data_IF_757831384441
#
_entry.id   IF_757831384441
#
_cell.length_a   1.000
_cell.length_b   1.000
_cell.length_c   1.000
_cell.angle_alpha   90.00
_cell.angle_beta   90.00
_cell.angle_gamma   90.00
#
_symmetry.space_group_name_H-M   'P 1'
#
loop_
_entity.id
_entity.type
_entity.pdbx_description
1 polymer ?
#
# COMPACT_ATOMS: atom_id res chain seq x y z
N UNK A 1 5.58 -8.11 -24.43
CA UNK A 1 5.28 -9.11 -23.52
C UNK A 1 3.72 -9.35 -23.26
N UNK A 2 2.25 -9.13 -23.69
CA UNK A 2 1.11 -9.34 -23.65
C UNK A 2 1.21 -10.59 -24.73
N UNK A 3 1.75 -10.54 -26.22
CA UNK A 3 1.44 -11.83 -26.59
C UNK A 3 2.24 -13.29 -26.34
N UNK A 4 3.30 -12.91 -25.57
CA UNK A 4 4.14 -14.06 -24.90
C UNK A 4 3.47 -14.62 -23.64
N UNK A 5 2.71 -13.87 -23.12
CA UNK A 5 1.85 -14.25 -21.89
C UNK A 5 0.18 -14.58 -22.11
N UNK A 6 -0.36 -14.17 -23.32
CA UNK A 6 -1.35 -14.83 -23.84
C UNK A 6 -1.00 -15.94 -24.36
N UNK A 7 -0.03 -16.11 -25.31
CA UNK A 7 0.51 -17.58 -25.94
C UNK A 7 0.88 -18.52 -25.13
N UNK A 8 1.44 -18.15 -24.00
CA UNK A 8 1.22 -19.22 -22.62
C UNK A 8 0.30 -19.25 -22.17
N UNK A 9 -0.57 -18.61 -21.54
CA UNK A 9 -1.68 -18.98 -21.29
C UNK A 9 -3.06 -20.01 -21.83
N UNK A 10 -2.82 -19.80 -23.34
CA UNK A 10 -3.30 -20.45 -23.79
C UNK A 10 -2.77 -22.07 -23.88
N UNK A 11 -1.35 -22.23 -23.97
CA UNK A 11 -0.94 -23.51 -23.73
C UNK A 11 -1.26 -24.13 -22.94
N UNK A 12 -1.14 -23.29 -21.32
CA UNK A 12 -1.38 -23.83 -20.24
C UNK A 12 -3.19 -24.35 -20.48
N UNK A 13 -3.53 -24.06 -20.93
CA UNK A 13 -5.52 -23.83 -20.72
C UNK A 13 -5.59 -22.92 -19.61
N UNK A 14 -4.95 -21.54 -19.64
CA UNK A 14 -5.83 -20.76 -18.81
C UNK A 14 -6.38 -20.06 -20.00
N UNK A 15 -7.79 -18.93 -19.19
CA UNK A 15 -7.95 -18.80 -19.70
C UNK A 15 -7.22 -17.05 -20.17
N UNK A 16 -7.32 -17.34 -21.72
CA UNK A 16 -7.19 -15.80 -22.36
C UNK A 16 -8.45 -15.41 -22.57
N UNK A 17 -7.85 -13.79 -22.50
CA UNK A 17 -8.98 -12.94 -22.41
C UNK A 17 -9.26 -11.99 -24.27
N UNK A 18 -9.65 -13.32 -25.01
CA UNK A 18 -9.72 -12.64 -26.57
C UNK A 18 -10.22 -11.30 -26.56
N UNK A 19 -11.43 -10.91 -25.98
CA UNK A 19 -11.75 -10.29 -26.09
C UNK A 19 -11.72 -8.73 -24.92
N UNK A 20 -10.98 -8.02 -24.09
CA UNK A 20 -11.02 -7.41 -23.11
C UNK A 20 -11.65 -6.39 -23.32
N UNK A 21 -12.68 -6.75 -22.03
CA UNK A 21 -14.16 -5.77 -21.96
C UNK A 21 -13.26 -4.47 -21.99
N UNK A 22 -13.95 -3.39 -22.47
CA UNK A 22 -14.06 -2.03 -22.24
C UNK A 22 -13.46 -1.88 -21.03
N UNK A 23 -12.44 -0.89 -20.19
CA UNK A 23 -12.34 -0.47 -18.96
C UNK A 23 -13.26 -0.07 -18.47
N UNK A 24 -13.14 -0.33 -16.89
CA UNK A 24 -14.79 -0.59 -16.60
C UNK A 24 -15.15 1.21 -16.43
N UNK A 25 -16.43 0.71 -16.87
CA UNK A 25 -16.73 2.38 -17.61
C UNK A 25 -17.89 2.85 -16.00
N UNK A 26 -18.13 2.56 -14.97
CA UNK A 26 -18.84 2.58 -13.79
C UNK A 26 -17.93 3.87 -12.36
N UNK A 27 -17.93 4.18 -12.17
CA UNK A 27 -17.14 5.21 -11.03
C UNK A 27 -16.97 4.03 -9.98
N UNK A 28 -17.47 3.53 -9.55
CA UNK A 28 -17.51 2.05 -8.25
C UNK A 28 -16.12 1.47 -8.78
N UNK A 29 -16.16 0.73 -9.91
CA UNK A 29 -15.15 -0.26 -10.42
C UNK A 29 -13.84 0.56 -10.37
N UNK A 30 -13.83 1.50 -11.42
CA UNK A 30 -12.18 2.76 -11.42
C UNK A 30 -12.04 2.77 -9.56
N UNK A 31 -12.66 3.19 -8.78
CA UNK A 31 -12.52 3.74 -7.33
C UNK A 31 -11.68 1.99 -6.97
N UNK A 32 -12.19 1.06 -7.04
CA UNK A 32 -11.72 -0.80 -6.84
C UNK A 32 -10.64 -0.95 -6.85
N UNK A 33 -10.61 -0.22 -8.96
CA UNK A 33 -9.04 -0.41 -9.55
C UNK A 33 -8.01 -0.01 -8.49
N UNK A 34 -8.29 1.50 -8.45
CA UNK A 34 -7.19 2.53 -7.61
C UNK A 34 -6.78 1.90 -6.43
N UNK A 35 -7.86 1.56 -5.67
CA UNK A 35 -7.52 0.93 -4.39
C UNK A 35 -6.53 -0.43 -4.30
N UNK A 36 -7.13 -1.74 -5.50
CA UNK A 36 -6.17 -2.65 -5.86
C UNK A 36 -4.71 -2.05 -6.43
N UNK A 37 -4.56 -0.73 -7.35
CA UNK A 37 -2.86 -0.18 -7.71
C UNK A 37 -2.35 0.44 -6.47
N UNK A 38 -2.42 0.81 -5.77
CA UNK A 38 -2.27 1.89 -4.59
C UNK A 38 -1.96 0.26 -3.34
N UNK A 39 -2.74 -0.69 -3.48
CA UNK A 39 -2.19 -2.01 -2.87
C UNK A 39 -1.12 -2.77 -3.08
N UNK A 40 -1.19 -3.01 -4.54
CA UNK A 40 0.20 -3.23 -5.20
C UNK A 40 1.25 -2.67 -5.76
N UNK A 41 1.07 -1.21 -5.60
CA UNK A 41 2.19 -0.51 -5.28
C UNK A 41 2.90 -0.58 -3.42
N UNK A 42 2.27 -0.73 -2.60
CA UNK A 42 2.34 -1.13 -1.23
C UNK A 42 3.62 -1.99 -1.06
N UNK A 43 2.52 -3.18 -1.79
CA UNK A 43 3.28 -4.37 -1.83
C UNK A 43 4.68 -4.40 -1.98
N UNK A 44 5.03 -3.95 -3.41
CA UNK A 44 6.10 -3.77 -4.10
C UNK A 44 7.04 -2.91 -3.39
N UNK A 45 6.61 -2.40 -2.82
CA UNK A 45 7.86 -1.36 -2.18
C UNK A 45 8.16 -2.24 -0.74
N UNK A 46 7.35 -2.81 -0.18
CA UNK A 46 7.48 -3.68 1.10
C UNK A 46 9.00 -4.82 0.41
N UNK A 47 8.63 -5.38 -0.86
CA UNK A 47 9.53 -6.01 -1.34
C UNK A 47 10.85 -5.58 -1.76
N UNK A 48 10.89 -4.55 -1.98
CA UNK A 48 11.89 -3.88 -2.50
C UNK A 48 12.76 -3.16 -1.29
N UNK A 49 12.36 -3.05 -0.43
CA UNK A 49 13.11 -2.36 0.89
C UNK A 49 12.99 -3.65 2.07
N UNK A 50 12.70 -5.19 2.05
CA UNK A 50 12.67 -6.09 2.54
C UNK A 50 11.68 -5.40 3.71
N UNK A 51 11.02 -5.20 3.79
CA UNK A 51 10.10 -4.92 5.36
C UNK A 51 9.27 -6.09 5.19
N UNK A 52 9.55 -6.71 6.39
CA UNK A 52 8.48 -7.68 6.94
C UNK A 52 7.94 -7.82 8.25
N UNK A 53 8.59 -6.63 9.35
CA UNK A 53 7.68 -6.69 10.42
C UNK A 53 7.32 -4.85 10.31
N UNK A 54 6.36 -4.65 11.30
CA UNK A 54 6.55 -3.57 12.12
C UNK A 54 7.49 -2.29 12.18
N UNK A 55 8.96 -3.09 13.00
CA UNK A 55 9.80 -2.57 13.52
C UNK A 55 10.84 -2.08 11.90
N UNK A 56 10.90 -3.20 10.97
CA UNK A 56 11.45 -2.77 9.75
C UNK A 56 10.84 -1.68 8.96
N UNK A 57 9.57 -0.99 8.96
CA UNK A 57 8.55 -0.07 8.32
C UNK A 57 9.44 1.01 9.12
N UNK A 58 9.65 1.08 10.84
CA UNK A 58 9.59 2.16 11.48
C UNK A 58 11.01 2.35 10.95
N UNK A 59 11.78 1.63 11.01
CA UNK A 59 13.49 1.87 10.78
C UNK A 59 13.53 2.72 9.17
N UNK A 60 13.08 1.62 8.42
CA UNK A 60 13.00 2.42 6.77
C UNK A 60 12.28 3.94 6.93
N UNK A 61 11.26 4.03 7.37
CA UNK A 61 10.54 5.26 7.25
C UNK A 61 11.62 6.40 7.94
N UNK A 62 12.25 5.90 9.64
CA UNK A 62 13.32 7.07 9.66
C UNK A 62 14.49 7.26 9.19
N UNK A 63 14.91 6.51 8.46
CA UNK A 63 16.01 6.26 7.21
C UNK A 63 15.86 7.28 5.91
N UNK A 64 14.29 7.03 5.68
CA UNK A 64 14.06 7.94 4.62
C UNK A 64 13.75 9.42 4.68
N UNK A 65 13.44 9.79 6.02
CA UNK A 65 13.23 10.96 6.56
C UNK A 65 14.12 11.70 6.99
N UNK A 66 15.53 11.17 7.61
CA UNK A 66 16.36 11.83 7.70
C UNK A 66 17.36 12.05 6.40
N UNK A 67 17.09 10.99 5.29
CA UNK A 67 18.07 11.60 4.12
C UNK A 67 16.72 12.59 3.34
N UNK A 68 15.48 12.93 3.73
CA UNK A 68 15.01 13.86 2.93
C UNK A 68 15.45 15.08 3.84
N UNK A 69 15.64 15.22 5.10
CA UNK A 69 16.10 16.32 5.75
C UNK A 69 17.26 16.90 5.29
N UNK A 70 18.28 15.73 5.29
CA UNK A 70 19.76 15.99 4.53
C UNK A 70 19.75 16.74 2.81
N UNK A 71 18.64 15.93 2.34
CA UNK A 71 18.47 16.72 0.83
C UNK A 71 17.87 18.08 0.66
N UNK A 72 17.01 18.18 1.69
CA UNK A 72 16.10 19.64 1.96
C UNK A 72 17.39 20.87 1.98
N UNK A 73 18.16 20.37 3.24
CA UNK A 73 19.41 21.00 3.62
C UNK A 73 20.64 21.52 2.47
N UNK A 74 20.54 20.15 2.13
CA UNK A 74 21.52 20.31 0.77
C UNK A 74 20.99 21.22 -0.31
N UNK A 75 19.43 21.02 -0.52
CA UNK A 75 19.11 22.22 -1.68
C UNK A 75 18.76 23.37 -1.34
N UNK A 76 19.08 23.65 -0.24
CA UNK A 76 18.55 24.87 0.39
C UNK A 76 20.48 25.85 0.69
N UNK A 77 21.07 24.75 0.91
CA UNK A 77 22.87 25.09 0.12
C UNK A 77 23.08 25.81 -1.08
N UNK A 78 22.68 24.81 -2.05
CA UNK A 78 22.62 25.05 -3.75
C UNK A 78 21.86 26.00 -3.96
N UNK A 79 21.11 26.46 -3.34
CA UNK A 79 19.78 27.94 -3.55
C UNK A 79 20.64 29.10 -3.15
N UNK A 80 21.58 28.84 -2.01
CA UNK A 80 22.52 29.93 -1.42
C UNK A 80 23.55 30.03 -2.54
N UNK A 81 24.19 28.62 -2.81
CA UNK A 81 25.25 29.21 -4.09
C UNK A 81 24.58 29.86 -5.54
N UNK A 82 23.62 29.07 -5.57
CA UNK A 82 23.07 30.00 -7.28
C UNK A 82 23.02 31.50 -6.98
N UNK A 83 22.68 32.16 -5.79
CA UNK A 83 22.45 33.30 -5.29
C UNK A 83 23.63 34.22 -5.69
N UNK A 84 24.88 33.48 -5.21
CA UNK A 84 25.96 33.96 -5.48
C UNK A 84 27.19 33.62 -6.97
N UNK A 85 26.94 32.50 -6.78
CA UNK A 85 27.54 32.54 -8.49
C UNK A 85 27.62 33.38 -9.60
N UNK A 86 28.19 33.06 -10.14
CA UNK A 86 28.35 33.70 -11.38
C UNK A 86 27.75 32.66 -12.84
N UNK A 87 27.82 33.77 -13.70
CA UNK A 87 25.96 32.73 -14.99
C UNK A 87 26.72 31.49 -15.51
N UNK A 88 27.88 31.10 -15.43
CA UNK A 88 28.39 29.97 -16.14
C UNK A 88 28.41 28.66 -15.00
N UNK A 89 28.25 29.29 -13.49
CA UNK A 89 28.42 28.20 -12.61
C UNK A 89 27.45 27.84 -12.39
N UNK A 90 26.27 28.92 -12.26
CA UNK A 90 24.89 28.93 -11.81
C UNK A 90 24.04 27.56 -12.72
N UNK A 91 24.99 27.48 -14.17
CA UNK A 91 23.61 26.31 -14.74
C UNK A 91 24.29 24.82 -13.84
N UNK A 92 25.26 24.49 -13.71
CA UNK A 92 25.79 23.37 -12.48
C UNK A 92 25.20 23.24 -11.42
N UNK A 93 24.80 24.16 -11.00
CA UNK A 93 24.03 24.29 -9.75
C UNK A 93 22.43 23.95 -9.58
N UNK A 94 22.22 24.40 -10.89
CA UNK A 94 20.99 24.16 -11.28
C UNK A 94 20.34 22.65 -11.61
N UNK A 95 21.40 22.51 -12.21
CA UNK A 95 21.23 20.74 -12.87
C UNK A 95 21.59 20.03 -11.04
N UNK A 96 22.53 20.44 -10.49
CA UNK A 96 22.49 19.30 -9.24
C UNK A 96 21.45 19.77 -8.41
N UNK A 97 20.87 20.82 -8.17
CA UNK A 97 19.70 21.21 -7.83
C UNK A 97 18.41 20.61 -8.36
N UNK A 98 18.77 20.20 -9.20
CA UNK A 98 17.23 19.44 -9.88
C UNK A 98 17.27 17.87 -9.57
N UNK A 99 18.23 17.21 -9.73
CA UNK A 99 18.86 15.45 -9.28
C UNK A 99 18.40 15.58 -7.95
N UNK A 100 18.61 16.55 -6.81
CA UNK A 100 17.91 16.28 -5.50
C UNK A 100 17.05 16.73 -5.08
N UNK A 101 15.69 17.18 -5.75
CA UNK A 101 15.05 17.70 -6.18
C UNK A 101 13.95 16.33 -6.77
N UNK A 102 14.37 15.25 -7.23
CA UNK A 102 13.99 14.15 -7.70
C UNK A 102 13.96 13.23 -6.96
N UNK A 103 15.79 13.32 -6.04
CA UNK A 103 15.97 12.57 -4.98
C UNK A 103 14.68 12.38 -3.77
N UNK A 104 14.38 13.81 -3.39
CA UNK A 104 13.25 14.19 -2.16
C UNK A 104 12.21 13.39 -3.14
N UNK A 105 11.75 13.91 -3.78
CA UNK A 105 9.86 13.49 -4.37
C UNK A 105 10.41 11.80 -4.78
N UNK A 106 11.19 11.34 -4.90
CA UNK A 106 11.09 9.71 -4.99
C UNK A 106 11.11 9.60 -3.31
N UNK A 107 11.95 10.08 -2.26
CA UNK A 107 11.74 10.13 -0.73
C UNK A 107 10.50 10.07 -0.23
N UNK A 108 9.64 11.05 -0.62
CA UNK A 108 8.27 11.53 -0.50
C UNK A 108 7.37 10.51 -0.24
N UNK A 109 7.39 10.17 -1.66
CA UNK A 109 6.75 8.85 -2.48
C UNK A 109 7.21 7.52 -1.09
N UNK A 110 8.01 7.17 -1.01
CA UNK A 110 8.65 5.62 -0.17
C UNK A 110 7.81 6.37 1.57
N UNK A 111 8.24 7.90 2.21
CA UNK A 111 7.29 7.92 3.45
C UNK A 111 5.79 8.29 3.07
N UNK A 112 5.02 8.37 2.00
CA UNK A 112 3.74 7.99 1.50
C UNK A 112 2.93 6.80 1.75
N UNK A 113 4.27 5.59 0.91
CA UNK A 113 3.95 3.73 1.01
C UNK A 113 4.04 3.59 2.57
N UNK A 114 5.00 4.33 3.44
CA UNK A 114 5.45 3.78 4.56
C UNK A 114 4.35 4.05 5.66
N UNK A 115 3.23 5.28 5.49
CA UNK A 115 2.36 5.70 6.41
C UNK A 115 1.14 5.01 6.13
N UNK A 116 0.65 4.82 4.48
CA UNK A 116 0.11 4.08 4.03
C UNK A 116 -0.36 2.36 4.67
N UNK A 117 0.75 1.77 4.41
CA UNK A 117 1.16 0.87 4.97
C UNK A 117 0.96 0.40 6.55
N UNK A 118 1.32 1.28 7.67
CA UNK A 118 0.67 1.66 8.86
C UNK A 118 -0.40 1.66 9.21
N UNK A 119 -1.29 2.39 8.24
CA UNK A 119 -2.54 2.71 8.11
C UNK A 119 -3.32 1.66 7.67
N UNK A 120 -2.89 0.38 6.97
CA UNK A 120 -3.28 -0.39 6.62
C UNK A 120 -3.56 -1.62 7.93
N UNK A 121 -2.08 -2.03 7.86
CA UNK A 121 -1.78 -2.90 9.29
C UNK A 121 -2.64 -2.38 10.42
N UNK A 122 -3.21 -1.19 10.88
CA UNK A 122 -3.61 -1.00 12.32
C UNK A 122 -5.23 -1.15 11.72
N UNK A 123 -5.53 -1.60 10.44
CA UNK A 123 -7.01 -1.74 10.15
C UNK A 123 -7.29 -3.15 10.16
N UNK A 124 -6.49 -3.86 9.81
CA UNK A 124 -6.05 -5.18 10.11
C UNK A 124 -6.27 -5.83 11.46
N UNK A 125 -5.55 -5.15 11.82
CA UNK A 125 -5.00 -5.91 12.86
C UNK A 125 -6.71 -5.26 14.01
N UNK A 126 -7.23 -4.17 13.78
CA UNK A 126 -8.35 -3.70 14.39
C UNK A 126 -9.56 -4.70 13.82
N UNK A 127 -9.31 -5.16 12.89
CA UNK A 127 -10.90 -6.39 12.14
C UNK A 127 -10.25 -7.70 13.07
N UNK A 128 -9.00 -8.01 13.13
CA UNK A 128 -8.91 -9.58 13.50
C UNK A 128 -9.52 -9.15 15.29
N UNK A 129 -9.11 -7.87 15.92
CA UNK A 129 -9.29 -7.94 17.00
C UNK A 129 -11.27 -8.09 17.46
N UNK A 130 -12.21 -7.70 16.45
CA UNK A 130 -13.31 -7.66 16.25
C UNK A 130 -13.82 -8.95 16.31
N UNK A 131 -13.19 -9.64 15.62
CA UNK A 131 -13.47 -11.15 15.29
C UNK A 131 -13.23 -12.31 16.56
N UNK A 132 -11.68 -11.60 16.76
CA UNK A 132 -11.44 -12.11 17.92
C UNK A 132 -12.85 -11.66 19.46
N UNK A 133 -13.04 -10.88 19.95
CA UNK A 133 -14.13 -10.27 20.75
C UNK A 133 -15.97 -11.07 20.21
N UNK A 134 -15.81 -11.56 19.02
CA UNK A 134 -17.15 -11.68 18.51
C UNK A 134 -17.02 -13.43 18.90
N UNK A 135 -15.80 -14.16 18.77
CA UNK A 135 -16.00 -15.16 18.83
C UNK A 135 -15.70 -15.75 20.43
N UNK A 136 -14.96 -14.45 21.25
CA UNK A 136 -15.21 -14.87 22.69
C UNK A 136 -16.55 -14.80 23.36
N UNK A 137 -17.42 -13.49 23.21
CA UNK A 137 -18.67 -13.62 23.25
C UNK A 137 -19.69 -14.57 22.94
N UNK A 138 -19.34 -15.13 21.46
CA UNK A 138 -20.05 -16.46 21.10
C UNK A 138 -19.74 -17.84 22.43
N UNK A 139 -18.23 -17.92 23.22
CA UNK A 139 -18.01 -18.76 24.02
C UNK A 139 -18.56 -18.41 24.81
N UNK A 140 -18.66 -17.40 25.48
CA UNK A 140 -18.99 -17.09 27.02
C UNK A 140 -20.86 -16.63 26.79
N UNK A 141 -21.24 -17.08 26.32
CA UNK A 141 -22.61 -16.66 26.29
C UNK A 141 -23.85 -18.61 26.15
N UNK A 142 -24.07 -18.91 26.83
CA UNK A 142 -24.86 -20.24 27.34
C UNK A 142 -25.94 -20.25 26.74
N UNK A 143 -26.96 -18.93 26.33
CA UNK A 143 -28.46 -18.94 26.26
C UNK A 143 -28.63 -19.31 24.73
N UNK A 144 -27.51 -18.51 24.04
CA UNK A 144 -26.93 -18.95 22.70
C UNK A 144 -27.38 -20.43 21.98
N UNK A 145 -26.78 -21.37 22.91
CA UNK A 145 -26.73 -22.60 22.12
C UNK A 145 -28.13 -23.20 22.90
N UNK A 146 -28.88 -23.33 23.79
CA UNK A 146 -30.19 -23.17 24.41
C UNK A 146 -31.28 -23.26 23.47
N UNK A 147 -31.31 -22.03 22.74
CA UNK A 147 -32.27 -21.76 22.42
C UNK A 147 -32.53 -22.27 20.85
N UNK A 148 -31.44 -23.21 19.95
CA UNK A 148 -31.73 -23.89 18.78
C UNK A 148 -32.54 -25.40 19.32
N UNK A 149 -32.18 -25.76 20.76
CA UNK A 149 -32.56 -27.61 21.10
C UNK A 149 -33.91 -27.38 21.18
N UNK A 150 -34.10 -25.86 21.66
CA UNK A 150 -35.91 -26.74 22.47
C UNK A 150 -36.43 -26.36 21.15
N UNK A 151 -36.42 -25.09 20.08
CA UNK A 151 -37.29 -24.96 18.85
C UNK A 151 -37.71 -26.37 18.28
N UNK A 152 -36.44 -27.43 18.00
CA UNK A 152 -36.93 -28.59 18.03
C UNK A 152 -37.69 -29.24 18.62
N UNK A 153 -37.78 -29.08 19.51
CA UNK A 153 -38.58 -30.27 20.98
C UNK A 153 -39.88 -29.85 20.61
N UNK A 154 -40.59 -28.85 20.97
CA UNK A 154 -41.24 -27.99 20.25
C UNK A 154 -42.41 -28.59 19.34
N UNK A 155 -41.37 -28.74 17.84
CA UNK A 155 -42.08 -28.93 16.71
C UNK A 155 -42.20 -30.24 16.70
N UNK A 156 -41.81 -31.09 17.43
CA UNK A 156 -41.91 -32.52 17.36
C UNK A 156 -43.03 -33.09 18.35
N UNK A 157 -43.57 -32.27 18.56
CA UNK A 157 -44.69 -32.41 19.74
C UNK A 157 -46.05 -32.18 19.40
N UNK A 158 -46.12 -31.52 17.66
CA UNK A 158 -47.31 -31.06 17.02
C UNK A 158 -47.29 -32.13 15.89
#
# INVERSE_FOLDING_TARGET
MRDVSDRLCSEYGLSVIEHPKKAPSGPLMKEELRKLDEITAQVRYMSEHHISTRSDLHADRDSNQTETDRLIDYRRQLQNKICRALPAEKEKFREEKQGVTEQITELRKRLKYAAAIKKHSAHIDSCLDQIHDTLENQRSNPNARAGRTDRRREEALR
#
